data_IF_296753754647
#
_entry.id   IF_296753754647
#
_cell.length_a   1.000
_cell.length_b   1.000
_cell.length_c   1.000
_cell.angle_alpha   90.00
_cell.angle_beta   90.00
_cell.angle_gamma   90.00
#
_symmetry.space_group_name_H-M   'P 1'
#
loop_
_entity.id
_entity.type
_entity.pdbx_description
1 polymer ?
#
# COMPACT_ATOMS: atom_id res chain seq x y z
N UNK A 1 -56.82 -25.96 31.60
CA UNK A 1 -55.68 -26.59 32.36
C UNK A 1 -55.11 -28.13 31.37
N UNK A 2 -54.71 -27.55 30.39
CA UNK A 2 -54.31 -29.00 29.25
C UNK A 2 -53.15 -28.81 28.41
N UNK A 3 -52.25 -27.24 28.16
CA UNK A 3 -51.33 -27.28 27.62
C UNK A 3 -49.72 -27.47 28.12
N UNK A 4 -49.90 -28.22 29.31
CA UNK A 4 -48.34 -28.71 29.85
C UNK A 4 -48.22 -29.91 29.21
N UNK A 5 -49.75 -30.89 28.30
CA UNK A 5 -49.22 -32.27 28.15
C UNK A 5 -48.17 -32.42 26.16
N UNK A 6 -48.15 -31.13 25.83
CA UNK A 6 -47.75 -31.54 24.44
C UNK A 6 -46.29 -31.04 24.53
N UNK A 7 -46.21 -29.95 25.29
CA UNK A 7 -44.40 -29.82 25.64
C UNK A 7 -43.81 -30.67 26.11
N UNK A 8 -44.61 -32.14 26.66
CA UNK A 8 -43.46 -32.77 27.52
C UNK A 8 -43.51 -34.27 26.52
N UNK A 9 -44.34 -33.95 25.55
CA UNK A 9 -44.27 -35.12 24.43
C UNK A 9 -43.13 -34.67 23.62
N UNK A 10 -42.46 -33.44 23.32
CA UNK A 10 -41.74 -32.88 22.44
C UNK A 10 -40.36 -33.00 23.18
N UNK A 11 -40.05 -32.87 24.57
CA UNK A 11 -38.75 -32.69 25.19
C UNK A 11 -38.31 -34.47 24.92
N UNK A 12 -39.25 -35.19 25.40
CA UNK A 12 -39.13 -36.73 24.94
C UNK A 12 -39.30 -37.46 23.51
N UNK A 13 -38.88 -36.81 22.59
CA UNK A 13 -38.80 -37.19 21.26
C UNK A 13 -37.08 -36.38 20.75
N UNK A 14 -36.59 -36.08 21.52
CA UNK A 14 -35.40 -36.10 21.57
C UNK A 14 -34.14 -36.73 21.94
N UNK A 15 -34.55 -38.09 22.62
CA UNK A 15 -33.74 -38.77 23.35
C UNK A 15 -33.32 -39.70 22.02
N UNK A 16 -32.01 -39.32 22.01
CA UNK A 16 -31.44 -40.01 20.68
C UNK A 16 -31.48 -41.25 20.62
N UNK A 17 -31.82 -42.45 19.44
CA UNK A 17 -32.30 -43.34 19.33
C UNK A 17 -30.72 -44.18 19.34
N UNK A 18 -30.61 -45.67 19.98
CA UNK A 18 -29.67 -45.92 20.74
C UNK A 18 -28.37 -46.38 19.02
N UNK A 19 -28.80 -46.07 17.99
CA UNK A 19 -27.75 -46.47 16.75
C UNK A 19 -26.80 -45.34 17.22
N UNK A 20 -26.79 -44.11 17.61
CA UNK A 20 -26.11 -43.21 17.30
C UNK A 20 -24.95 -43.28 18.91
N UNK A 21 -25.03 -43.94 19.62
CA UNK A 21 -24.08 -43.90 21.09
C UNK A 21 -22.72 -44.13 20.39
N UNK A 22 -22.59 -45.11 19.46
CA UNK A 22 -20.87 -45.19 18.78
C UNK A 22 -20.24 -43.35 17.88
N UNK A 23 -21.35 -42.91 17.57
CA UNK A 23 -21.05 -41.47 16.70
C UNK A 23 -20.69 -40.48 17.32
N UNK A 24 -21.01 -40.17 19.12
CA UNK A 24 -20.18 -39.62 20.05
C UNK A 24 -19.04 -39.93 20.48
N UNK A 25 -18.71 -41.30 20.53
CA UNK A 25 -17.38 -41.84 21.07
C UNK A 25 -16.71 -41.72 19.81
N UNK A 26 -16.88 -41.62 18.44
CA UNK A 26 -15.65 -41.78 17.21
C UNK A 26 -15.50 -40.32 17.49
N UNK A 27 -16.39 -39.09 17.41
CA UNK A 27 -16.26 -37.80 17.69
C UNK A 27 -15.27 -37.32 18.36
N UNK A 28 -15.26 -37.64 19.52
CA UNK A 28 -14.87 -37.13 20.75
C UNK A 28 -13.22 -37.77 20.18
N UNK A 29 -13.34 -39.06 19.85
CA UNK A 29 -11.92 -39.37 19.48
C UNK A 29 -11.46 -38.73 18.77
N UNK A 30 -11.90 -38.57 17.28
CA UNK A 30 -11.80 -37.28 16.79
C UNK A 30 -10.93 -35.85 17.02
N UNK A 31 -12.37 -35.83 17.65
CA UNK A 31 -11.32 -34.35 18.43
C UNK A 31 -10.43 -34.40 19.39
N UNK A 32 -10.38 -35.10 20.13
CA UNK A 32 -8.93 -35.33 21.01
C UNK A 32 -7.81 -35.52 20.30
N UNK A 33 -7.93 -36.08 18.69
CA UNK A 33 -6.64 -36.08 18.13
C UNK A 33 -6.61 -34.81 17.05
N UNK A 34 -7.55 -34.42 16.82
CA UNK A 34 -7.32 -33.13 16.30
C UNK A 34 -7.04 -32.12 17.28
N UNK A 35 -7.25 -31.97 18.40
CA UNK A 35 -6.90 -30.80 19.41
C UNK A 35 -5.65 -31.39 19.47
N UNK A 36 -4.69 -32.45 19.46
CA UNK A 36 -3.68 -32.80 19.80
C UNK A 36 -2.81 -32.24 19.03
N UNK A 37 -3.37 -32.66 17.34
CA UNK A 37 -2.46 -32.41 16.40
C UNK A 37 -2.53 -30.55 16.40
N UNK A 38 -3.38 -30.24 16.49
CA UNK A 38 -3.67 -28.52 16.57
C UNK A 38 -2.82 -27.86 17.63
N UNK A 39 -2.89 -28.50 18.86
CA UNK A 39 -2.09 -28.24 19.94
C UNK A 39 -0.17 -28.44 19.43
N UNK A 40 0.19 -29.48 18.72
CA UNK A 40 1.54 -29.42 18.08
C UNK A 40 1.77 -28.53 16.78
N UNK A 41 1.05 -27.50 16.65
CA UNK A 41 0.90 -26.97 15.67
C UNK A 41 0.32 -27.07 14.11
N UNK A 42 -0.21 -27.80 14.26
CA UNK A 42 -1.01 -28.44 13.09
C UNK A 42 -2.03 -27.86 12.25
N UNK A 43 -2.09 -26.64 11.27
CA UNK A 43 -2.71 -25.58 10.98
C UNK A 43 -3.44 -26.56 9.54
N UNK A 44 -3.18 -27.39 9.22
CA UNK A 44 -4.10 -28.16 7.77
C UNK A 44 -3.65 -27.67 6.61
N UNK A 45 -2.57 -26.70 6.67
CA UNK A 45 -2.23 -25.88 5.38
C UNK A 45 -1.07 -26.55 4.35
N UNK A 46 -0.31 -27.86 4.90
CA UNK A 46 1.11 -28.72 4.65
C UNK A 46 0.74 -28.04 3.15
N UNK A 47 0.47 -28.04 1.92
CA UNK A 47 0.46 -27.56 0.71
C UNK A 47 0.68 -26.60 0.40
N UNK A 48 0.03 -25.42 1.15
CA UNK A 48 0.87 -24.06 1.44
C UNK A 48 2.10 -23.76 2.52
N UNK A 49 2.47 -24.43 2.72
CA UNK A 49 3.95 -24.40 4.10
C UNK A 49 4.73 -24.55 2.78
N UNK A 50 5.01 -25.73 1.92
CA UNK A 50 5.94 -25.87 1.34
C UNK A 50 6.48 -24.77 0.17
N UNK A 51 5.07 -24.09 -0.08
CA UNK A 51 4.74 -23.10 -1.35
C UNK A 51 5.19 -21.63 -0.50
N UNK A 52 4.51 -21.28 0.89
CA UNK A 52 5.49 -20.15 1.92
C UNK A 52 7.07 -20.27 1.63
N UNK A 53 7.52 -21.65 2.26
CA UNK A 53 8.95 -21.48 2.17
C UNK A 53 9.58 -21.52 1.26
N UNK A 54 9.71 -20.87 0.06
CA UNK A 54 10.34 -20.81 -1.07
C UNK A 54 11.56 -19.39 -1.18
N UNK A 55 12.04 -19.96 -1.70
CA UNK A 55 13.19 -17.91 -1.73
C UNK A 55 12.45 -17.09 -1.82
N UNK A 56 11.89 -17.07 -2.77
CA UNK A 56 10.75 -15.54 -2.78
C UNK A 56 9.96 -15.17 -1.63
N UNK A 57 9.47 -16.50 -0.96
CA UNK A 57 8.56 -16.37 0.05
C UNK A 57 9.28 -15.78 1.64
N UNK A 58 10.77 -16.64 1.38
CA UNK A 58 11.38 -16.50 2.44
C UNK A 58 12.00 -14.88 2.57
N UNK A 59 12.33 -14.56 1.42
CA UNK A 59 12.92 -12.83 0.96
C UNK A 59 11.89 -11.95 1.74
N UNK A 60 10.44 -12.04 0.90
CA UNK A 60 9.37 -11.35 1.35
C UNK A 60 9.11 -11.83 2.79
N UNK A 61 8.83 -12.65 3.46
CA UNK A 61 8.96 -12.96 4.99
C UNK A 61 10.03 -11.82 5.64
N UNK A 62 11.19 -11.73 5.54
CA UNK A 62 12.19 -10.95 5.70
C UNK A 62 12.16 -9.48 5.83
N UNK A 63 11.56 -9.15 4.35
CA UNK A 63 11.48 -7.40 4.06
C UNK A 63 10.43 -7.22 4.83
N UNK A 64 9.11 -7.73 5.59
CA UNK A 64 7.97 -7.49 6.30
C UNK A 64 8.76 -7.62 7.36
N UNK A 65 9.74 -8.12 7.92
CA UNK A 65 9.72 -8.04 9.18
C UNK A 65 10.72 -6.46 9.52
N UNK A 66 11.94 -6.47 8.43
CA UNK A 66 12.33 -5.26 8.41
C UNK A 66 11.61 -3.74 8.73
N UNK A 67 10.85 -3.84 7.78
CA UNK A 67 9.56 -2.80 7.72
C UNK A 67 8.47 -2.49 8.62
N UNK A 68 8.68 -3.80 9.58
CA UNK A 68 7.71 -3.60 10.42
C UNK A 68 6.27 -3.91 9.97
N UNK A 69 5.95 -3.91 8.98
CA UNK A 69 4.55 -4.98 8.54
C UNK A 69 3.75 -5.60 9.00
N UNK A 70 4.89 -6.52 9.27
CA UNK A 70 4.48 -7.52 10.04
C UNK A 70 3.19 -8.51 9.89
N UNK A 71 3.09 -8.88 8.41
CA UNK A 71 1.50 -9.30 8.04
C UNK A 71 0.78 -10.88 9.31
N UNK A 72 2.41 -11.24 9.84
CA UNK A 72 1.83 -12.49 10.46
C UNK A 72 1.44 -13.77 9.83
N UNK A 73 1.19 -14.15 8.57
CA UNK A 73 0.44 -15.13 7.86
C UNK A 73 0.95 -16.23 8.03
N UNK A 74 2.70 -16.10 7.47
CA UNK A 74 3.64 -16.86 7.68
C UNK A 74 4.83 -16.48 8.31
N UNK A 75 5.03 -17.09 9.59
CA UNK A 75 5.88 -16.57 10.86
C UNK A 75 6.53 -17.92 11.18
N UNK A 76 7.95 -18.17 11.23
CA UNK A 76 9.09 -19.55 11.84
C UNK A 76 8.08 -19.74 13.05
N UNK A 77 7.94 -20.87 12.92
CA UNK A 77 7.05 -21.73 14.36
C UNK A 77 8.35 -22.33 15.16
N UNK A 78 9.29 -22.11 14.58
CA UNK A 78 10.88 -23.00 15.07
C UNK A 78 11.12 -22.41 16.31
N UNK A 79 11.53 -22.95 17.69
CA UNK A 79 12.40 -21.58 18.26
C UNK A 79 13.86 -20.63 17.49
N UNK A 80 14.52 -21.92 17.09
CA UNK A 80 15.56 -20.87 15.93
C UNK A 80 15.37 -19.80 15.18
N UNK A 81 14.08 -19.92 14.58
CA UNK A 81 13.29 -19.45 13.38
C UNK A 81 12.91 -17.96 14.25
N UNK A 82 12.30 -17.95 15.70
CA UNK A 82 11.83 -17.01 16.01
C UNK A 82 13.11 -16.15 16.88
N UNK A 83 14.32 -17.30 17.41
CA UNK A 83 15.18 -16.11 17.70
C UNK A 83 15.85 -15.66 16.80
N UNK A 84 16.17 -15.86 15.72
CA UNK A 84 16.72 -14.81 14.37
C UNK A 84 15.76 -13.97 14.01
N UNK A 85 14.90 -14.12 14.26
CA UNK A 85 13.87 -13.15 13.51
C UNK A 85 13.85 -12.04 14.35
N UNK A 86 13.90 -12.14 15.87
CA UNK A 86 14.28 -10.80 17.22
C UNK A 86 15.49 -10.53 16.57
N UNK A 87 16.53 -11.36 16.95
CA UNK A 87 17.70 -10.58 16.18
C UNK A 87 18.01 -9.91 15.34
N UNK A 88 17.19 -10.20 13.84
CA UNK A 88 17.50 -9.63 12.79
C UNK A 88 16.32 -8.35 12.91
N UNK A 89 15.40 -7.84 13.94
CA UNK A 89 14.84 -6.78 14.00
C UNK A 89 15.24 -6.19 14.65
N UNK A 90 16.08 -6.14 15.52
CA UNK A 90 16.88 -5.22 16.39
C UNK A 90 17.91 -4.78 15.45
N UNK A 91 18.84 -5.33 14.75
CA UNK A 91 19.72 -4.65 13.71
C UNK A 91 18.82 -4.17 12.31
N UNK A 92 17.64 -4.51 11.92
CA UNK A 92 16.65 -4.04 10.92
C UNK A 92 16.18 -3.01 11.28
N UNK A 93 15.35 -2.64 12.18
CA UNK A 93 14.78 -1.34 12.38
C UNK A 93 15.31 -0.20 12.13
N UNK A 94 17.46 0.07 12.83
CA UNK A 94 17.77 1.08 12.52
C UNK A 94 18.48 1.24 11.49
N UNK A 95 18.78 0.06 10.61
CA UNK A 95 18.89 0.08 9.16
C UNK A 95 17.99 0.28 8.66
N UNK A 96 16.53 0.22 8.68
CA UNK A 96 16.09 0.41 7.62
C UNK A 96 15.22 2.23 8.09
N UNK A 97 15.73 2.49 8.77
CA UNK A 97 15.59 4.10 9.46
C UNK A 97 16.59 5.29 8.60
N UNK A 98 17.82 4.34 8.50
CA UNK A 98 18.87 4.60 7.73
C UNK A 98 18.95 4.88 6.07
N UNK A 99 17.99 3.60 5.56
CA UNK A 99 17.10 3.73 4.61
C UNK A 99 16.89 4.36 3.73
N UNK A 100 15.88 4.09 4.42
CA UNK A 100 14.53 5.55 4.46
C UNK A 100 14.75 6.74 4.26
N UNK A 101 15.78 7.49 4.96
CA UNK A 101 16.09 8.81 4.87
C UNK A 101 17.48 9.22 3.59
N UNK A 102 18.36 7.87 3.29
CA UNK A 102 18.69 8.12 1.90
C UNK A 102 18.16 7.90 0.57
N UNK A 103 16.24 6.81 0.68
CA UNK A 103 15.92 6.97 -0.17
C UNK A 103 14.95 8.40 -0.55
N UNK A 104 14.88 8.56 0.66
CA UNK A 104 13.87 9.85 0.92
C UNK A 104 14.39 11.36 0.21
N UNK A 105 15.79 11.17 0.62
CA UNK A 105 16.76 12.50 0.03
C UNK A 105 16.85 12.25 -1.59
N UNK A 106 17.60 10.94 -2.14
CA UNK A 106 17.54 10.62 -3.62
C UNK A 106 16.22 11.35 -4.13
N UNK A 107 14.56 10.56 -3.48
CA UNK A 107 13.99 10.83 -4.26
C UNK A 107 13.04 12.17 -4.06
N UNK A 108 13.41 13.08 -2.84
CA UNK A 108 13.57 14.64 -3.16
C UNK A 108 14.41 15.40 -4.00
N UNK A 109 15.11 14.89 -4.12
CA UNK A 109 16.16 15.76 -5.65
C UNK A 109 15.52 15.12 -6.79
N UNK A 110 15.39 13.79 -7.09
CA UNK A 110 14.52 13.24 -8.13
C UNK A 110 13.20 14.37 -8.18
N UNK A 111 12.27 14.62 -7.06
CA UNK A 111 10.69 15.48 -7.39
C UNK A 111 11.49 16.98 -7.65
N UNK A 112 12.60 17.48 -7.55
CA UNK A 112 13.05 18.87 -7.52
C UNK A 112 13.31 19.06 -9.02
N UNK A 113 13.65 18.09 -9.65
CA UNK A 113 14.67 17.89 -11.08
C UNK A 113 13.68 18.04 -11.82
N UNK A 114 12.62 16.96 -11.28
CA UNK A 114 11.24 17.02 -11.91
C UNK A 114 10.50 18.10 -12.26
N UNK A 115 10.47 18.97 -11.56
CA UNK A 115 9.43 19.75 -11.18
C UNK A 115 10.28 20.94 -11.67
N UNK A 116 11.38 21.36 -11.37
CA UNK A 116 12.52 22.29 -12.02
C UNK A 116 12.13 21.98 -14.12
N UNK A 117 12.14 20.78 -14.45
CA UNK A 117 12.21 20.82 -15.66
C UNK A 117 11.14 21.10 -16.30
N UNK A 118 9.94 20.85 -15.60
CA UNK A 118 8.70 21.27 -15.76
C UNK A 118 8.08 22.44 -15.45
N UNK A 119 8.86 23.65 -14.60
CA UNK A 119 8.87 25.06 -14.91
C UNK A 119 9.68 25.56 -16.15
N UNK A 120 11.09 24.81 -16.68
CA UNK A 120 11.66 25.51 -17.52
C UNK A 120 10.83 24.67 -18.28
N UNK A 121 10.37 23.75 -19.10
CA UNK A 121 9.77 23.31 -20.13
C UNK A 121 8.73 24.31 -20.72
N UNK A 122 7.67 24.90 -19.18
CA UNK A 122 6.82 25.73 -19.13
C UNK A 122 6.99 27.32 -19.55
N UNK A 123 8.54 27.62 -19.24
CA UNK A 123 8.96 29.06 -19.38
C UNK A 123 9.74 28.90 -20.86
N UNK A 124 10.12 28.03 -21.32
CA UNK A 124 10.70 28.05 -22.79
C UNK A 124 9.59 28.11 -23.60
N UNK A 125 8.56 27.53 -23.32
CA UNK A 125 7.08 27.19 -23.80
C UNK A 125 6.38 28.63 -24.08
N UNK A 126 6.23 29.43 -22.73
CA UNK A 126 5.71 30.77 -22.62
C UNK A 126 7.18 31.85 -23.21
N UNK A 127 8.12 32.15 -22.89
CA UNK A 127 9.06 32.47 -23.87
C UNK A 127 9.37 32.25 -25.38
N UNK A 128 8.52 31.45 -25.82
CA UNK A 128 8.50 31.14 -27.29
C UNK A 128 7.52 31.35 -27.79
N UNK A 129 6.63 31.71 -27.20
CA UNK A 129 5.04 32.11 -27.29
C UNK A 129 5.04 33.79 -27.03
N UNK A 130 5.91 34.20 -26.10
CA UNK A 130 6.03 35.86 -26.49
C UNK A 130 7.44 36.20 -27.53
N UNK A 131 7.88 35.72 -27.63
CA UNK A 131 9.21 36.15 -28.85
C UNK A 131 8.40 35.87 -30.06
N UNK A 132 7.51 34.86 -30.23
CA UNK A 132 6.65 34.77 -31.41
C UNK A 132 5.78 36.28 -31.71
N UNK A 133 4.87 36.55 -30.61
CA UNK A 133 4.28 38.04 -30.49
C UNK A 133 4.80 39.25 -30.74
N UNK A 134 6.38 38.97 -30.59
CA UNK A 134 7.21 40.87 -31.00
C UNK A 134 7.85 40.41 -31.99
N UNK A 135 7.95 39.40 -32.67
CA UNK A 135 8.25 39.76 -33.94
C UNK A 135 6.83 39.82 -35.37
N UNK A 136 6.05 39.94 -34.41
CA UNK A 136 4.51 40.66 -35.30
C UNK A 136 4.64 41.78 -35.28
N UNK A 137 5.24 42.65 -34.98
CA UNK A 137 5.28 43.80 -34.27
C UNK A 137 5.94 44.74 -34.85
N UNK A 138 6.98 44.81 -35.89
CA UNK A 138 7.94 45.61 -36.26
C UNK A 138 7.56 45.81 -37.77
N UNK A 139 6.39 46.68 -37.52
CA UNK A 139 6.56 47.73 -38.97
C UNK A 139 6.96 49.53 -38.57
N UNK A 140 7.81 49.97 -39.32
CA UNK A 140 8.26 50.92 -39.06
C UNK A 140 7.50 52.28 -39.14
N UNK A 141 7.80 53.01 -38.20
CA UNK A 141 7.14 54.07 -37.42
C UNK A 141 6.36 55.00 -39.25
N UNK A 142 5.12 55.14 -39.19
CA UNK A 142 4.34 56.27 -39.90
C UNK A 142 5.24 57.69 -39.82
N UNK A 143 5.94 58.23 -40.46
CA UNK A 143 6.44 58.88 -40.95
C UNK A 143 5.12 60.18 -41.66
N UNK A 144 5.07 61.47 -41.25
CA UNK A 144 4.47 62.51 -41.88
C UNK A 144 2.84 62.47 -41.34
N UNK A 145 2.88 63.63 -40.37
CA UNK A 145 1.49 64.63 -40.77
C UNK A 145 2.20 65.46 -39.90
N UNK A 146 2.79 66.80 -40.10
CA UNK A 146 3.09 67.95 -39.67
C UNK A 146 2.38 68.85 -40.73
N UNK A 147 1.28 69.92 -40.42
CA UNK A 147 0.97 70.37 -41.49
C UNK A 147 1.47 72.35 -41.15
N UNK A 148 1.97 72.57 -41.96
CA UNK A 148 2.49 74.22 -42.14
C UNK A 148 1.62 75.09 -41.10
N UNK A 149 2.03 75.75 -40.40
CA UNK A 149 0.92 76.87 -39.58
C UNK A 149 1.49 77.92 -40.31
N UNK A 150 -0.51 78.26 -40.82
CA UNK A 150 -0.09 79.56 -41.56
C UNK A 150 0.12 80.81 -40.56
N UNK A 151 1.16 81.96 -40.21
CA UNK A 151 0.67 83.05 -40.01
C UNK A 151 0.82 84.23 -40.44
N UNK A 152 -0.14 84.96 -40.78
CA UNK A 152 -0.18 86.37 -41.43
C UNK A 152 -0.02 87.36 -40.35
N UNK A 153 1.03 88.00 -40.08
CA UNK A 153 0.47 89.35 -39.99
C UNK A 153 2.13 90.26 -39.71
N UNK A 154 2.63 91.00 -40.89
CA UNK A 154 2.45 92.79 -40.90
C UNK A 154 3.11 93.12 -39.47
N UNK A 155 4.00 93.90 -39.94
CA UNK A 155 4.51 94.83 -38.97
C UNK A 155 5.93 95.48 -39.47
N UNK A 156 5.34 96.29 -40.58
CA UNK A 156 5.80 98.15 -40.73
C UNK A 156 6.42 98.24 -40.69
#
# INVERSE_FOLDING_TARGET
MEISGLQRGWLSRTSSPPEKQNIPVQVKKFQKICMYAIRKGYDGKEFKQAAQWTFTGAFLYSLTVITTIGYGNTAAKTYIGKTLTMLYAIIGIPLMLLFLTNIGDVMAKIFRFLYAQSIRLKFRLILWHKKRKVRGQDSPCKLTCIPPYQSTSSES
#
